data_IF_432350403085
#
_entry.id   IF_432350403085
#
_cell.length_a   1.000
_cell.length_b   1.000
_cell.length_c   1.000
_cell.angle_alpha   90.00
_cell.angle_beta   90.00
_cell.angle_gamma   90.00
#
_symmetry.space_group_name_H-M   'P 1'
#
loop_
_entity.id
_entity.type
_entity.pdbx_description
1 polymer ?
#
# COMPACT_ATOMS: atom_id res chain seq x y z
N UNK A 1 -46.38 -3.93 7.68
CA UNK A 1 -45.97 -2.44 7.50
C UNK A 1 -45.40 -2.10 8.75
N UNK A 2 -44.29 -1.81 9.04
CA UNK A 2 -43.83 -1.34 10.50
C UNK A 2 -43.60 0.16 9.86
N UNK A 3 -44.44 1.09 9.90
CA UNK A 3 -43.77 2.58 10.05
C UNK A 3 -43.28 3.02 11.69
N UNK A 4 -41.72 2.35 11.08
CA UNK A 4 -40.64 3.13 12.08
C UNK A 4 -41.14 4.84 11.83
N UNK A 5 -41.56 5.22 12.50
CA UNK A 5 -41.57 7.37 12.68
C UNK A 5 -39.95 7.44 13.39
N UNK A 6 -38.74 7.10 12.23
CA UNK A 6 -37.78 7.51 12.80
C UNK A 6 -37.79 9.34 13.04
N UNK A 7 -37.98 9.44 14.45
CA UNK A 7 -38.10 10.77 14.74
C UNK A 7 -36.52 11.43 14.71
N UNK A 8 -36.16 12.16 13.38
CA UNK A 8 -34.93 12.71 13.34
C UNK A 8 -34.13 13.19 14.70
N UNK A 9 -33.08 12.15 14.77
CA UNK A 9 -32.43 12.86 16.24
C UNK A 9 -32.15 13.83 16.49
N UNK A 10 -32.31 14.68 17.20
CA UNK A 10 -31.74 16.36 17.63
C UNK A 10 -31.14 16.55 18.74
N UNK A 11 -30.47 17.23 18.66
CA UNK A 11 -29.71 17.89 19.79
C UNK A 11 -28.10 17.47 19.75
N UNK A 12 -28.29 16.95 20.83
CA UNK A 12 -26.82 15.89 21.17
C UNK A 12 -26.93 14.32 20.65
N UNK A 13 -27.91 13.80 20.74
CA UNK A 13 -28.17 12.53 19.80
C UNK A 13 -27.71 12.70 18.14
N UNK A 14 -28.33 14.19 17.88
CA UNK A 14 -28.19 14.36 16.52
C UNK A 14 -26.43 14.27 16.31
N UNK A 15 -25.73 15.01 17.05
CA UNK A 15 -24.26 15.58 17.20
C UNK A 15 -23.50 14.11 17.21
N UNK A 16 -23.89 13.44 18.30
CA UNK A 16 -23.76 11.88 18.42
C UNK A 16 -23.43 11.14 16.97
N UNK A 17 -24.98 10.96 17.09
CA UNK A 17 -24.49 9.70 15.69
C UNK A 17 -24.14 11.39 14.43
N UNK A 18 -23.65 11.65 14.35
CA UNK A 18 -23.08 12.58 13.21
C UNK A 18 -21.54 12.13 13.18
N UNK A 19 -21.11 12.02 14.49
CA UNK A 19 -19.26 12.11 14.88
C UNK A 19 -19.55 10.73 14.42
N UNK A 20 -19.79 10.00 14.84
CA UNK A 20 -20.13 8.05 14.81
C UNK A 20 -20.10 8.02 13.44
N UNK A 21 -20.93 8.43 12.44
CA UNK A 21 -20.70 8.49 10.82
C UNK A 21 -19.21 9.05 10.88
N UNK A 22 -18.70 10.31 10.84
CA UNK A 22 -17.74 10.76 10.44
C UNK A 22 -16.84 9.95 10.97
N UNK A 23 -16.25 9.13 12.10
CA UNK A 23 -15.51 8.15 12.66
C UNK A 23 -15.62 6.91 11.64
N UNK A 24 -16.89 6.83 11.22
CA UNK A 24 -17.00 5.27 10.79
C UNK A 24 -16.12 5.77 9.10
N UNK A 25 -16.64 6.86 8.36
CA UNK A 25 -16.00 7.26 7.42
C UNK A 25 -14.38 7.43 7.37
N UNK A 26 -14.00 7.80 8.01
CA UNK A 26 -12.30 7.85 8.07
C UNK A 26 -11.79 6.70 8.36
N UNK A 27 -12.64 5.85 9.30
CA UNK A 27 -11.95 4.27 9.53
C UNK A 27 -11.66 3.73 7.88
N UNK A 28 -13.09 3.32 7.76
CA UNK A 28 -12.65 3.10 5.61
C UNK A 28 -11.93 4.34 4.87
N UNK A 29 -12.11 5.11 5.31
CA UNK A 29 -11.04 6.66 4.21
C UNK A 29 -9.37 5.58 4.67
N UNK A 30 -9.00 5.32 6.26
CA UNK A 30 -7.71 5.00 6.86
C UNK A 30 -7.42 3.54 6.14
N UNK A 31 -8.18 2.71 6.10
CA UNK A 31 -8.24 1.31 5.59
C UNK A 31 -8.04 1.36 4.43
N UNK A 32 -8.11 2.15 3.54
CA UNK A 32 -8.36 2.30 1.88
C UNK A 32 -6.96 2.45 1.95
N UNK A 33 -6.62 3.61 2.27
CA UNK A 33 -5.01 4.64 2.25
C UNK A 33 -3.85 3.62 2.74
N UNK A 34 -4.42 2.91 3.62
CA UNK A 34 -3.13 1.47 3.94
C UNK A 34 -3.18 0.33 2.62
N UNK A 35 -4.02 -0.18 2.24
CA UNK A 35 -4.14 -0.80 0.85
C UNK A 35 -3.27 0.31 -0.21
N UNK A 36 -3.92 1.42 -0.33
CA UNK A 36 -3.28 1.99 -1.48
C UNK A 36 -1.63 2.52 -1.49
N UNK A 37 -1.36 2.32 0.26
CA UNK A 37 0.44 2.87 0.34
C UNK A 37 1.05 1.50 0.47
N UNK A 38 0.29 0.32 0.62
CA UNK A 38 0.86 -0.77 0.64
C UNK A 38 1.56 -1.36 -0.75
N UNK A 39 0.77 -1.35 -2.13
CA UNK A 39 0.44 -1.50 -3.44
C UNK A 39 1.35 -0.19 -3.90
N UNK A 40 1.57 0.84 -3.73
CA UNK A 40 2.79 1.37 -4.10
C UNK A 40 3.88 1.43 -3.58
N UNK A 41 3.85 1.00 -2.32
CA UNK A 41 5.70 0.34 -1.80
C UNK A 41 5.96 -0.62 -2.26
N UNK A 42 5.30 -1.91 -2.80
CA UNK A 42 5.25 -3.23 -3.26
C UNK A 42 6.07 -2.46 -4.83
N UNK A 43 5.33 -1.88 -5.50
CA UNK A 43 5.97 -1.50 -6.99
C UNK A 43 6.58 -0.60 -6.79
N UNK A 44 6.96 0.25 -5.98
CA UNK A 44 8.23 0.78 -5.85
C UNK A 44 9.96 -0.07 -5.44
N UNK A 45 9.30 -1.34 -4.58
CA UNK A 45 10.35 -2.41 -4.16
C UNK A 45 10.12 -2.87 -5.89
N UNK A 46 9.11 -3.46 -5.99
CA UNK A 46 10.07 -4.11 -7.51
C UNK A 46 11.06 -3.43 -8.29
N UNK A 47 10.05 -2.34 -8.86
CA UNK A 47 10.81 -0.85 -9.81
C UNK A 47 13.18 -1.59 -9.25
N UNK A 48 13.00 -0.64 -7.77
CA UNK A 48 14.39 -0.64 -7.70
C UNK A 48 14.86 -1.88 -7.62
N UNK A 49 14.25 -3.10 -7.32
CA UNK A 49 14.92 -4.65 -7.74
C UNK A 49 14.96 -4.98 -9.35
N UNK A 50 13.87 -4.40 -9.89
CA UNK A 50 14.48 -4.38 -11.13
C UNK A 50 15.54 -3.64 -12.13
N UNK A 51 15.83 -2.39 -11.24
CA UNK A 51 16.37 -1.41 -11.70
C UNK A 51 18.01 -2.09 -10.90
N UNK A 52 18.28 -2.41 -10.15
CA UNK A 52 19.52 -3.66 -9.59
C UNK A 52 20.18 -4.40 -10.31
N UNK A 53 18.94 -5.21 -10.90
CA UNK A 53 19.21 -6.47 -11.61
C UNK A 53 19.40 -5.53 -13.22
N UNK A 54 19.26 -5.02 -13.56
CA UNK A 54 20.10 -4.30 -14.47
C UNK A 54 21.28 -3.97 -14.82
N UNK A 55 21.60 -2.98 -13.53
CA UNK A 55 22.71 -2.57 -13.28
C UNK A 55 24.16 -4.28 -13.10
N UNK A 56 23.43 -4.82 -12.33
CA UNK A 56 24.63 -6.17 -12.55
C UNK A 56 24.53 -6.41 -13.96
N UNK A 57 23.80 -7.03 -14.31
CA UNK A 57 23.46 -7.20 -16.01
C UNK A 57 24.52 -6.86 -17.05
N UNK A 58 24.89 -5.28 -16.72
CA UNK A 58 25.37 -4.26 -17.30
C UNK A 58 26.97 -4.36 -16.93
N UNK A 59 27.57 -5.17 -15.46
CA UNK A 59 28.56 -4.99 -15.09
C UNK A 59 30.01 -5.97 -16.05
N UNK A 60 30.80 -5.65 -16.73
CA UNK A 60 31.57 -6.14 -17.53
C UNK A 60 32.06 -7.50 -16.66
N UNK A 61 32.11 -8.86 -17.17
CA UNK A 61 32.52 -9.98 -16.82
C UNK A 61 33.57 -9.93 -16.73
N UNK A 62 34.21 -10.52 -15.30
CA UNK A 62 35.85 -11.02 -15.45
C UNK A 62 36.25 -11.52 -16.06
N UNK A 63 37.32 -11.63 -17.06
CA UNK A 63 37.93 -12.58 -18.47
C UNK A 63 38.05 -14.07 -17.21
N UNK A 64 37.84 -14.68 -17.93
CA UNK A 64 38.53 -15.91 -17.69
C UNK A 64 39.64 -16.07 -17.54
N UNK A 65 40.26 -16.62 -15.76
CA UNK A 65 41.65 -17.03 -15.61
C UNK A 65 42.64 -17.94 -16.69
N UNK A 66 43.56 -17.40 -16.89
CA UNK A 66 44.43 -18.65 -18.29
C UNK A 66 44.81 -19.45 -16.86
N UNK A 67 44.08 -20.54 -16.82
CA UNK A 67 44.50 -21.80 -16.50
C UNK A 67 45.56 -22.38 -16.97
N UNK A 68 47.25 -22.28 -15.89
CA UNK A 68 48.36 -22.98 -16.62
C UNK A 68 48.39 -23.78 -16.97
N UNK A 69 48.93 -24.19 -18.11
CA UNK A 69 49.17 -25.43 -18.91
C UNK A 69 49.99 -26.36 -17.87
N UNK A 70 49.38 -27.24 -17.34
CA UNK A 70 50.83 -27.78 -16.38
C UNK A 70 51.29 -28.61 -17.46
N UNK A 71 52.63 -28.44 -17.56
CA UNK A 71 53.19 -29.24 -18.58
C UNK A 71 53.79 -30.77 -17.56
#
# INVERSE_FOLDING_TARGET
MTNEKSTALRGEAAWKAAKQDVAKRNEAAYARGRKERAAHDAAVRDRRVAAERREFANLPRQPAARRPAND
#
